data_IF_696199596289
#
_entry.id   IF_696199596289
#
_cell.length_a   1.000
_cell.length_b   1.000
_cell.length_c   1.000
_cell.angle_alpha   90.00
_cell.angle_beta   90.00
_cell.angle_gamma   90.00
#
_symmetry.space_group_name_H-M   'P 1'
#
loop_
_entity.id
_entity.type
_entity.pdbx_description
1 polymer ?
#
# COMPACT_ATOMS: atom_id res chain seq x y z
N UNK A 1 15.14 -36.79 -5.03
CA UNK A 1 15.54 -35.01 -5.23
C UNK A 1 14.33 -34.27 -6.22
N UNK A 2 13.78 -33.69 -4.69
CA UNK A 2 12.25 -32.90 -4.97
C UNK A 2 13.01 -31.42 -5.80
N UNK A 3 12.89 -31.10 -6.65
CA UNK A 3 13.37 -29.75 -7.06
C UNK A 3 11.79 -29.12 -6.54
N UNK A 4 12.21 -28.26 -5.15
CA UNK A 4 11.30 -27.33 -5.10
C UNK A 4 11.49 -26.05 -5.78
N UNK A 5 10.32 -26.33 -7.29
CA UNK A 5 10.41 -24.75 -8.09
C UNK A 5 9.19 -23.93 -7.04
N UNK A 6 10.15 -22.66 -6.99
CA UNK A 6 9.29 -21.34 -6.76
C UNK A 6 8.00 -21.92 -7.44
N UNK A 7 6.70 -21.79 -6.60
CA UNK A 7 5.00 -21.50 -7.23
C UNK A 7 5.13 -20.27 -7.95
N UNK A 8 4.60 -20.06 -9.08
CA UNK A 8 4.34 -18.64 -9.68
C UNK A 8 4.05 -17.64 -8.65
N UNK A 9 3.25 -17.65 -8.16
CA UNK A 9 2.81 -17.03 -6.92
C UNK A 9 3.72 -16.61 -5.96
N UNK A 10 5.21 -17.12 -5.85
CA UNK A 10 6.50 -16.81 -4.83
C UNK A 10 7.64 -15.94 -5.43
N UNK A 11 7.29 -15.86 -6.79
CA UNK A 11 7.54 -14.47 -7.58
C UNK A 11 7.84 -13.22 -7.40
N UNK A 12 8.80 -12.44 -7.48
CA UNK A 12 9.23 -11.36 -6.99
C UNK A 12 7.84 -10.41 -8.12
N UNK A 13 7.30 -9.39 -7.69
CA UNK A 13 6.49 -8.69 -8.73
C UNK A 13 7.21 -8.10 -10.23
N UNK A 14 6.95 -8.24 -11.63
CA UNK A 14 7.68 -8.25 -11.99
C UNK A 14 7.28 -7.10 -13.10
N UNK A 15 5.43 -7.15 -13.73
CA UNK A 15 4.54 -6.21 -14.47
C UNK A 15 4.49 -4.98 -13.46
N UNK A 16 5.12 -3.97 -13.15
CA UNK A 16 4.88 -2.91 -12.79
C UNK A 16 4.59 -1.77 -13.74
N UNK A 17 3.36 -0.94 -13.98
CA UNK A 17 3.02 0.02 -14.16
C UNK A 17 2.51 1.09 -13.15
N UNK A 18 2.72 2.25 -13.29
CA UNK A 18 2.52 3.51 -12.32
C UNK A 18 1.70 4.79 -13.33
N UNK A 19 0.45 4.59 -12.95
CA UNK A 19 -0.79 5.68 -13.54
C UNK A 19 -0.63 6.90 -13.08
N UNK A 20 0.17 7.78 -13.49
CA UNK A 20 0.00 9.16 -13.04
C UNK A 20 -0.89 10.20 -13.74
N UNK A 21 -1.45 10.99 -12.60
CA UNK A 21 -3.27 11.55 -12.96
C UNK A 21 -2.36 13.38 -11.98
N UNK A 22 -2.60 14.06 -12.79
CA UNK A 22 -2.40 15.53 -12.37
C UNK A 22 -3.11 16.47 -11.68
N UNK A 23 -2.99 17.01 -11.14
CA UNK A 23 -4.71 17.53 -10.24
C UNK A 23 -5.36 19.06 -10.85
N UNK A 24 -4.47 19.86 -11.65
CA UNK A 24 -4.34 21.08 -12.50
C UNK A 24 -4.62 20.52 -13.64
N UNK A 25 -4.71 19.62 -14.20
CA UNK A 25 -4.62 19.31 -15.86
C UNK A 25 -6.07 18.38 -16.51
N UNK A 26 -7.19 18.03 -15.20
CA UNK A 26 -7.75 17.81 -15.86
C UNK A 26 -9.01 18.79 -16.58
N UNK A 27 -8.77 18.55 -17.68
CA UNK A 27 -9.81 19.13 -18.98
C UNK A 27 -11.56 18.49 -18.38
N UNK A 28 -12.41 19.07 -18.82
CA UNK A 28 -13.58 18.58 -18.00
C UNK A 28 -13.90 17.57 -18.69
N UNK A 29 -14.09 15.94 -18.44
CA UNK A 29 -14.31 15.15 -19.16
C UNK A 29 -13.82 13.77 -19.17
N UNK A 30 -12.73 13.83 -18.85
CA UNK A 30 -11.50 12.69 -18.60
C UNK A 30 -10.68 12.89 -17.83
N UNK A 31 -10.11 11.69 -16.76
CA UNK A 31 -8.76 11.97 -16.25
C UNK A 31 -7.58 11.52 -17.00
N UNK A 32 -6.89 11.99 -17.65
CA UNK A 32 -5.27 12.20 -18.37
C UNK A 32 -4.96 11.46 -17.37
N UNK A 33 -4.72 10.30 -17.39
CA UNK A 33 -3.66 9.35 -17.27
C UNK A 33 -2.72 8.71 -17.68
N UNK A 34 -1.44 9.20 -17.26
CA UNK A 34 -0.66 8.63 -17.91
C UNK A 34 0.52 7.64 -17.53
N UNK A 35 0.69 6.61 -18.46
CA UNK A 35 0.95 5.27 -17.38
C UNK A 35 2.76 5.41 -17.89
N UNK A 36 3.58 4.91 -16.79
CA UNK A 36 4.70 5.26 -17.11
C UNK A 36 5.82 3.62 -16.16
N UNK A 37 6.61 3.13 -16.69
CA UNK A 37 7.85 1.88 -15.92
C UNK A 37 8.34 2.71 -15.23
N UNK A 38 8.31 2.31 -13.97
CA UNK A 38 9.46 2.59 -12.64
C UNK A 38 10.61 1.56 -13.03
N UNK A 39 11.81 2.25 -12.57
CA UNK A 39 12.83 1.44 -12.06
C UNK A 39 12.55 0.68 -10.92
N UNK A 40 12.27 -0.56 -10.96
CA UNK A 40 12.44 -2.04 -9.76
C UNK A 40 13.56 -2.14 -9.50
N UNK A 41 13.17 -1.30 -8.11
CA UNK A 41 14.14 -2.34 -7.03
C UNK A 41 13.99 -3.29 -5.78
N UNK A 42 14.48 -4.69 -6.02
CA UNK A 42 13.87 -5.27 -4.78
C UNK A 42 14.69 -5.12 -3.88
N UNK A 43 14.01 -5.35 -2.67
CA UNK A 43 14.92 -5.16 -1.17
C UNK A 43 14.12 -6.29 -0.32
N UNK A 44 15.00 -7.07 -0.06
CA UNK A 44 14.45 -8.69 1.21
C UNK A 44 15.22 -8.14 2.41
N UNK A 45 14.39 -8.62 3.53
CA UNK A 45 13.80 -8.51 4.87
C UNK A 45 15.19 -8.34 5.57
N UNK A 46 16.88 -8.74 4.75
CA UNK A 46 18.31 -8.89 5.32
C UNK A 46 19.14 -7.75 5.00
N UNK A 47 18.53 -6.76 4.26
CA UNK A 47 18.86 -5.49 3.39
C UNK A 47 19.06 -4.33 4.24
N UNK A 48 19.74 -3.63 3.78
CA UNK A 48 19.61 -1.97 4.45
C UNK A 48 18.72 -1.66 3.91
N UNK A 49 17.53 -0.45 5.25
CA UNK A 49 16.61 0.75 4.37
C UNK A 49 16.97 1.72 3.68
N UNK A 50 18.24 2.31 3.99
CA UNK A 50 18.76 3.42 3.52
C UNK A 50 18.68 3.43 1.82
N UNK A 51 18.72 2.99 1.43
CA UNK A 51 18.18 2.70 -0.40
C UNK A 51 17.03 3.29 -0.62
N UNK A 52 15.98 2.94 0.48
CA UNK A 52 14.59 3.23 0.01
C UNK A 52 14.48 4.93 0.50
N UNK A 53 15.14 5.81 0.52
CA UNK A 53 14.78 7.13 0.91
C UNK A 53 15.45 7.77 -0.21
N UNK A 54 14.64 8.38 -1.16
CA UNK A 54 14.59 9.88 -2.32
C UNK A 54 16.22 10.21 -2.01
N UNK A 55 17.64 10.21 -2.78
CA UNK A 55 18.58 10.68 -2.88
C UNK A 55 18.64 11.91 -3.70
N UNK A 56 17.51 12.34 -4.48
CA UNK A 56 17.57 13.36 -5.47
C UNK A 56 16.14 13.58 -4.70
N UNK A 57 16.31 15.39 -5.01
CA UNK A 57 14.76 16.07 -4.70
C UNK A 57 13.73 15.70 -5.94
N UNK A 58 14.15 15.46 -7.08
CA UNK A 58 13.16 15.42 -8.27
C UNK A 58 12.43 13.85 -8.36
N UNK A 59 13.57 13.14 -7.36
CA UNK A 59 13.24 11.42 -7.19
C UNK A 59 11.83 11.36 -6.54
N UNK A 60 10.88 10.33 -6.84
CA UNK A 60 9.86 9.98 -6.37
C UNK A 60 9.93 8.50 -6.30
N UNK A 61 10.44 7.82 -4.84
CA UNK A 61 10.29 6.80 -4.42
C UNK A 61 8.35 6.22 -4.20
N UNK A 62 8.84 4.47 -4.50
CA UNK A 62 7.31 3.99 -4.26
C UNK A 62 7.68 2.58 -3.56
N UNK A 63 7.15 2.38 -2.40
CA UNK A 63 7.45 1.03 -1.60
C UNK A 63 6.02 0.07 -2.06
N UNK A 64 6.12 -1.07 -2.85
CA UNK A 64 5.31 -1.85 -2.73
C UNK A 64 5.54 -3.07 -1.96
N UNK A 65 5.10 -3.22 -0.51
CA UNK A 65 4.78 -4.28 0.30
C UNK A 65 4.38 -5.58 -0.07
N UNK A 66 5.50 -6.62 -0.90
CA UNK A 66 5.15 -7.73 -1.07
C UNK A 66 5.48 -9.40 -0.12
N UNK A 67 4.48 -9.63 0.22
CA UNK A 67 4.94 -11.22 1.03
C UNK A 67 3.86 -12.22 0.02
N UNK A 68 5.25 -13.03 -0.85
CA UNK A 68 4.60 -13.94 -1.22
C UNK A 68 4.12 -15.25 -0.38
N UNK A 69 4.01 -15.41 1.12
CA UNK A 69 4.18 -16.35 1.47
C UNK A 69 2.39 -15.65 2.23
N UNK A 70 2.26 -14.67 2.27
CA UNK A 70 0.81 -13.98 2.33
C UNK A 70 -0.47 -14.00 1.23
N UNK A 71 -1.35 -14.68 1.78
CA UNK A 71 -2.74 -13.99 1.13
C UNK A 71 -3.12 -12.67 0.91
N UNK A 72 -2.66 -11.90 1.45
CA UNK A 72 -3.28 -10.19 1.87
C UNK A 72 -3.05 -9.44 0.71
N UNK A 73 -3.47 -8.66 0.01
CA UNK A 73 -3.49 -7.82 -1.04
C UNK A 73 -2.06 -7.15 -1.08
N UNK A 74 -1.10 -6.86 -1.97
CA UNK A 74 -0.25 -6.11 -1.51
C UNK A 74 -0.15 -4.75 -1.20
N UNK A 75 0.36 -3.93 -0.31
CA UNK A 75 0.15 -2.18 -0.16
C UNK A 75 1.12 -1.37 -0.77
N UNK A 76 1.15 -0.15 -1.43
CA UNK A 76 1.96 0.66 -1.56
C UNK A 76 1.70 1.45 -1.36
N UNK A 77 3.20 2.41 -0.82
CA UNK A 77 3.28 3.77 -0.06
C UNK A 77 3.93 4.76 -1.06
N UNK A 78 3.54 5.79 -1.12
CA UNK A 78 4.74 7.23 -1.32
C UNK A 78 5.61 7.47 -0.22
N UNK A 79 6.82 6.87 -0.50
CA UNK A 79 7.91 8.08 0.65
C UNK A 79 8.28 9.36 -0.24
N UNK A 80 7.92 10.12 -1.39
CA UNK A 80 7.69 11.19 -2.03
C UNK A 80 6.98 12.50 -1.31
N UNK A 81 7.08 13.55 -1.54
CA UNK A 81 6.73 14.63 -0.78
C UNK A 81 5.62 15.42 -1.42
N UNK A 82 5.58 14.91 -3.17
CA UNK A 82 4.99 15.64 -3.70
C UNK A 82 3.98 14.39 -4.93
N UNK A 83 3.82 13.11 -4.31
CA UNK A 83 3.60 12.05 -4.87
C UNK A 83 2.64 11.37 -4.19
N UNK A 84 1.60 11.38 -4.20
CA UNK A 84 0.45 10.43 -3.35
C UNK A 84 -0.07 9.18 -4.09
N UNK A 85 -0.31 8.38 -3.63
CA UNK A 85 -0.34 6.82 -3.95
C UNK A 85 -2.59 6.72 -3.58
N UNK A 86 -3.05 6.83 -4.82
CA UNK A 86 -4.75 6.55 -4.70
C UNK A 86 -5.08 5.48 -4.95
N UNK A 87 -4.62 4.20 -5.41
CA UNK A 87 -4.65 2.77 -5.53
C UNK A 87 -3.88 2.02 -5.98
N UNK A 88 -4.11 0.60 -5.81
CA UNK A 88 -3.22 -0.26 -6.63
C UNK A 88 -4.80 -1.32 -7.16
N UNK A 89 -4.42 -1.67 -8.70
CA UNK A 89 -4.72 -2.44 -8.90
C UNK A 89 -4.25 -4.02 -9.50
N UNK A 90 -4.12 -5.03 -9.19
CA UNK A 90 -3.59 -6.25 -9.34
C UNK A 90 -4.51 -7.09 -10.47
N UNK A 91 -3.95 -7.41 -11.76
CA UNK A 91 -4.44 -8.19 -13.09
C UNK A 91 -3.36 -9.26 -13.29
N UNK A 92 -4.40 -10.05 -14.11
CA UNK A 92 -2.98 -10.93 -15.51
C UNK A 92 -2.79 -10.51 -16.10
N UNK A 93 -1.18 -10.34 -16.14
CA UNK A 93 -0.20 -9.66 -16.97
C UNK A 93 -0.46 -10.40 -18.42
N UNK A 94 -0.62 -9.68 -19.53
CA UNK A 94 -0.94 -10.19 -20.97
C UNK A 94 0.23 -10.59 -21.44
N UNK A 95 -0.12 -11.96 -21.58
CA UNK A 95 1.00 -12.75 -22.55
C UNK A 95 2.12 -13.25 -20.90
N UNK A 96 1.50 -13.63 -19.82
CA UNK A 96 2.22 -14.24 -18.57
C UNK A 96 2.12 -15.74 -18.36
N UNK A 97 0.97 -16.42 -19.64
CA UNK A 97 1.77 -18.02 -20.09
C UNK A 97 2.19 -18.52 -20.20
N UNK A 98 3.05 -17.75 -20.88
CA UNK A 98 4.04 -17.94 -21.92
C UNK A 98 5.67 -17.56 -21.15
N UNK A 99 5.51 -16.75 -19.95
CA UNK A 99 7.22 -16.64 -19.06
C UNK A 99 7.12 -17.25 -17.85
N UNK A 100 8.20 -18.51 -18.60
CA UNK A 100 8.25 -19.47 -17.42
C UNK A 100 9.52 -18.45 -16.57
N UNK A 101 9.29 -18.58 -15.22
CA UNK A 101 10.03 -18.09 -14.00
C UNK A 101 9.41 -16.55 -13.64
N UNK A 102 8.74 -16.06 -13.77
CA UNK A 102 8.46 -14.43 -13.84
C UNK A 102 6.70 -14.74 -12.99
N UNK A 103 6.34 -13.84 -12.19
CA UNK A 103 5.22 -13.10 -11.49
C UNK A 103 4.12 -13.45 -12.98
N UNK A 104 3.16 -13.71 -13.19
CA UNK A 104 2.09 -13.76 -13.93
C UNK A 104 1.00 -12.42 -13.19
N UNK A 105 1.21 -11.93 -12.58
CA UNK A 105 0.22 -10.58 -12.08
C UNK A 105 1.07 -9.44 -12.34
N UNK A 106 -0.12 -8.47 -12.94
CA UNK A 106 0.43 -6.59 -13.36
C UNK A 106 -0.44 -6.12 -12.46
N UNK A 107 0.71 -5.18 -11.80
CA UNK A 107 0.36 -4.02 -10.40
C UNK A 107 0.34 -2.70 -11.43
N UNK A 108 -0.65 -2.34 -11.22
CA UNK A 108 -1.04 -0.88 -11.39
C UNK A 108 -1.01 0.00 -10.15
N UNK A 109 0.30 0.90 -10.22
CA UNK A 109 -0.31 1.76 -9.00
C UNK A 109 -0.90 3.34 -9.52
N UNK A 110 -1.35 3.40 -9.16
CA UNK A 110 -2.33 4.73 -9.05
C UNK A 110 -1.60 6.05 -8.66
N UNK A 111 -1.00 7.01 -8.74
CA UNK A 111 -0.92 8.33 -8.54
C UNK A 111 -1.29 9.74 -8.61
N UNK A 112 -1.02 10.53 -7.75
CA UNK A 112 -1.71 11.95 -8.03
C UNK A 112 -0.51 12.69 -7.83
N UNK A 113 0.05 13.90 -8.44
CA UNK A 113 1.07 14.41 -7.62
C UNK A 113 0.04 16.35 -7.81
N UNK A 114 1.07 16.77 -6.90
CA UNK A 114 0.23 17.67 -6.96
C UNK A 114 1.31 18.94 -7.40
N UNK A 115 1.43 19.69 -8.52
CA UNK A 115 2.26 20.66 -9.43
C UNK A 115 2.29 22.22 -8.60
N UNK A 116 1.43 22.63 -7.68
CA UNK A 116 1.49 23.63 -7.09
C UNK A 116 3.29 24.62 -6.90
N UNK A 117 3.71 23.26 -6.22
CA UNK A 117 5.28 24.02 -6.35
C UNK A 117 5.76 25.16 -7.26
N UNK A 118 5.95 24.98 -8.51
CA UNK A 118 5.99 25.87 -9.38
C UNK A 118 5.16 26.96 -10.48
N UNK A 119 4.05 27.14 -10.00
CA UNK A 119 3.15 28.24 -10.65
C UNK A 119 3.00 29.11 -9.39
N UNK A 120 3.61 30.18 -9.60
CA UNK A 120 3.64 31.62 -8.82
C UNK A 120 2.27 31.97 -9.01
N UNK A 121 2.08 33.41 -7.92
CA UNK A 121 0.62 33.77 -7.80
C UNK A 121 0.23 34.75 -9.26
N UNK A 122 -0.50 34.01 -9.90
CA UNK A 122 -0.80 34.66 -10.76
C UNK A 122 -2.87 34.18 -10.52
N UNK A 123 -3.19 35.56 -9.94
CA UNK A 123 -4.40 35.92 -10.17
C UNK A 123 -5.19 35.82 -11.10
N UNK A 124 -4.83 34.86 -11.99
CA UNK A 124 -6.00 34.45 -13.24
C UNK A 124 -7.06 34.33 -12.86
N UNK A 125 -8.38 35.09 -12.52
CA UNK A 125 -9.64 35.15 -12.57
C UNK A 125 -10.33 33.62 -13.12
N UNK A 126 -9.85 32.91 -12.79
CA UNK A 126 -10.35 31.04 -13.26
C UNK A 126 -12.06 31.84 -12.84
N UNK A 127 -12.55 31.00 -13.75
CA UNK A 127 -13.74 31.49 -14.24
C UNK A 127 -14.89 30.30 -13.09
N UNK A 128 -15.44 31.01 -12.38
CA UNK A 128 -16.23 30.01 -11.34
C UNK A 128 -16.49 28.18 -11.68
N UNK A 129 -16.75 28.58 -12.39
CA UNK A 129 -16.79 27.05 -13.58
C UNK A 129 -15.46 25.60 -13.26
N UNK A 130 -14.42 26.62 -13.63
CA UNK A 130 -13.22 25.63 -13.50
C UNK A 130 -12.37 26.02 -12.11
N UNK A 131 -12.96 26.62 -11.28
CA UNK A 131 -12.73 26.73 -9.82
C UNK A 131 -13.64 25.49 -9.23
N UNK A 132 -14.84 25.38 -9.55
CA UNK A 132 -15.61 24.43 -8.64
C UNK A 132 -15.54 22.89 -9.54
N UNK A 133 -14.99 22.93 -10.67
CA UNK A 133 -14.52 21.56 -11.35
C UNK A 133 -13.27 21.33 -10.47
N UNK A 134 -12.08 21.94 -10.52
CA UNK A 134 -11.38 21.14 -10.02
C UNK A 134 -11.38 21.15 -8.13
N UNK A 135 -12.21 21.95 -7.71
CA UNK A 135 -12.84 21.35 -5.90
C UNK A 135 -13.24 20.22 -6.04
N UNK A 136 -13.82 19.75 -6.66
CA UNK A 136 -14.86 18.30 -7.06
C UNK A 136 -13.83 17.68 -7.39
N UNK A 137 -13.33 17.77 -8.10
CA UNK A 137 -11.81 16.78 -8.70
C UNK A 137 -10.87 16.32 -7.37
N UNK A 138 -10.40 17.65 -6.60
CA UNK A 138 -9.63 17.60 -5.00
C UNK A 138 -10.37 16.69 -4.32
N UNK A 139 -11.51 16.77 -4.33
CA UNK A 139 -12.28 16.57 -3.24
C UNK A 139 -12.78 14.64 -3.16
N UNK A 140 -12.87 14.86 -4.75
CA UNK A 140 -12.75 12.77 -4.74
C UNK A 140 -11.49 11.90 -5.12
N UNK A 141 -10.29 12.61 -4.96
CA UNK A 141 -9.36 12.35 -5.31
C UNK A 141 -8.98 12.33 -3.53
N UNK A 142 -9.10 12.82 -2.45
CA UNK A 142 -9.11 12.61 -1.15
C UNK A 142 -9.69 11.91 -0.37
N UNK A 143 -10.93 11.49 -0.81
CA UNK A 143 -11.73 10.46 -0.74
C UNK A 143 -11.12 9.15 -0.80
N UNK A 144 -10.47 9.37 -2.18
CA UNK A 144 -10.10 8.46 -2.77
C UNK A 144 -8.82 7.88 -1.53
N UNK A 145 -8.18 8.58 -1.39
CA UNK A 145 -7.04 8.34 -0.57
C UNK A 145 -7.05 8.12 0.79
N UNK A 146 -8.32 8.37 1.25
CA UNK A 146 -8.33 8.15 2.79
C UNK A 146 -9.25 7.27 2.97
N UNK A 147 -9.53 6.08 1.65
CA UNK A 147 -10.17 5.00 1.89
C UNK A 147 -9.44 4.06 2.32
N UNK A 148 -9.24 4.00 3.63
CA UNK A 148 -8.18 2.69 4.54
C UNK A 148 -8.65 1.43 4.33
N UNK A 149 -7.81 0.17 3.65
CA UNK A 149 -8.40 -0.79 3.33
C UNK A 149 -8.77 -1.12 5.03
N UNK A 150 -10.03 -1.73 5.33
CA UNK A 150 -10.78 -2.97 6.30
C UNK A 150 -9.95 -3.89 6.38
N UNK A 151 -8.79 -3.56 7.03
CA UNK A 151 -7.61 -4.96 7.47
C UNK A 151 -7.07 -4.95 8.60
N UNK A 152 -7.29 -4.02 9.44
CA UNK A 152 -6.94 -3.88 10.98
C UNK A 152 -7.38 -5.14 11.70
N UNK A 153 -6.48 -6.02 12.14
CA UNK A 153 -6.96 -6.95 12.45
C UNK A 153 -7.22 -6.55 14.29
N UNK A 154 -8.23 -6.47 14.66
CA UNK A 154 -8.90 -6.09 15.73
C UNK A 154 -7.93 -6.77 17.04
N UNK A 155 -7.22 -5.72 17.54
CA UNK A 155 -6.26 -6.40 18.77
C UNK A 155 -7.32 -6.48 19.96
N UNK A 156 -7.88 -8.12 20.07
CA UNK A 156 -9.06 -8.18 20.74
C UNK A 156 -8.34 -9.96 20.48
N UNK A 157 -7.13 -10.25 21.32
CA UNK A 157 -7.31 -11.36 21.91
C UNK A 157 -5.78 -11.30 22.65
N UNK A 158 -5.98 -10.02 23.19
CA UNK A 158 -4.50 -10.71 24.50
C UNK A 158 -5.13 -11.77 25.53
N UNK A 159 -5.20 -13.11 25.42
CA UNK A 159 -5.22 -14.08 26.01
C UNK A 159 -4.91 -13.76 27.71
N UNK A 160 -6.04 -13.61 28.51
CA UNK A 160 -5.69 -13.14 30.33
C UNK A 160 -4.59 -14.93 30.37
N UNK A 161 -3.30 -14.72 30.56
CA UNK A 161 -2.82 -15.80 31.39
C UNK A 161 -3.25 -16.31 32.62
N UNK A 162 -3.41 -17.76 31.96
CA UNK A 162 -3.87 -19.12 32.75
C UNK A 162 -3.29 -18.38 34.36
N UNK A 163 -3.70 -18.26 35.21
CA UNK A 163 -3.99 -18.34 36.28
C UNK A 163 -4.22 -19.82 37.30
N UNK A 164 -2.90 -20.38 37.05
CA UNK A 164 -2.61 -21.50 38.35
C UNK A 164 -3.51 -22.31 39.21
N UNK A 165 -3.32 -23.85 39.55
CA UNK A 165 -4.52 -24.69 39.62
C UNK A 165 -4.49 -24.59 41.39
N UNK A 166 -5.95 -24.91 41.45
CA UNK A 166 -6.34 -25.12 43.33
C UNK A 166 -6.33 -26.09 43.95
N UNK A 167 -5.07 -26.10 44.82
CA UNK A 167 -4.96 -26.99 45.87
C UNK A 167 -6.23 -27.60 46.82
N UNK A 168 -6.47 -29.21 46.23
CA UNK A 168 -7.73 -29.63 47.28
C UNK A 168 -7.12 -29.58 48.69
N UNK A 169 -8.43 -29.76 49.47
CA UNK A 169 -8.28 -29.61 50.64
C UNK A 169 -7.54 -30.24 51.61
N UNK A 170 -7.56 -29.79 53.10
CA UNK A 170 -8.01 -30.43 54.17
C UNK A 170 -8.25 -29.97 55.37
N UNK A 171 -8.78 -30.84 55.20
CA UNK A 171 -9.67 -31.72 56.60
C UNK A 171 -9.66 -30.84 58.03
N UNK A 172 -10.29 -30.07 58.70
CA UNK A 172 -10.41 -29.45 60.40
C UNK A 172 -10.39 -30.91 60.70
N UNK A 173 -9.58 -31.38 61.75
CA UNK A 173 -10.11 -32.60 63.04
C UNK A 173 -10.47 -31.47 64.37
N UNK A 174 -11.53 -32.04 64.90
CA UNK A 174 -11.83 -31.81 65.80
C UNK A 174 -10.71 -31.31 67.38
N UNK A 175 -11.26 -30.38 68.12
CA UNK A 175 -10.95 -30.76 69.38
C UNK A 175 -12.52 -30.21 70.66
N UNK A 176 -12.57 -30.88 71.52
CA UNK A 176 -13.21 -30.86 72.71
C UNK A 176 -13.01 -30.23 73.65
N UNK A 177 -13.41 -29.27 74.53
CA UNK A 177 -14.09 -29.06 76.17
C UNK A 177 -12.89 -27.77 76.43
N UNK A 178 -13.58 -26.84 77.17
CA UNK A 178 -13.91 -27.02 77.92
C UNK A 178 -15.22 -25.72 78.10
#
# INVERSE_FOLDING_TARGET
>A
MDANLPTPQALPPYYVLVSHSSVNNAAPGAPSSNFSHPIIQYQYQDDSAIPLLPQHPDEHVLVLDYDPSSQKTPTVKSVSRNLVVTGLKVDEAPGAILTDGKNTHMFVIETTSDDHAQNSPVTERKSPHVVLAEFKHRNAILRRALTYPEGLPSLEEIEEPVSAPQPDGVQSPNAIHS
#
